data_IF_924022873482
#
_entry.id   IF_924022873482
#
_cell.length_a   1.000
_cell.length_b   1.000
_cell.length_c   1.000
_cell.angle_alpha   90.00
_cell.angle_beta   90.00
_cell.angle_gamma   90.00
#
_symmetry.space_group_name_H-M   'P 1'
#
loop_
_entity.id
_entity.type
_entity.pdbx_description
1 polymer ?
#
# COMPACT_ATOMS: atom_id res chain seq x y z
N UNK A 1 -8.37 28.86 15.98
CA UNK A 1 -9.17 27.53 15.73
C UNK A 1 -9.05 26.59 14.93
N UNK A 2 -7.65 26.61 14.17
CA UNK A 2 -7.13 25.91 13.03
C UNK A 2 -6.76 24.78 13.56
N UNK A 3 -5.94 24.89 14.73
CA UNK A 3 -5.44 23.11 15.04
C UNK A 3 -6.25 22.37 15.94
N UNK A 4 -7.84 22.48 15.90
CA UNK A 4 -8.48 21.56 16.29
C UNK A 4 -8.88 20.30 15.10
N UNK A 5 -8.80 20.90 14.03
CA UNK A 5 -8.83 19.65 12.88
C UNK A 5 -7.43 19.27 12.36
N UNK A 6 -6.41 19.57 12.96
CA UNK A 6 -4.99 19.31 12.34
C UNK A 6 -4.79 17.83 13.13
N UNK A 7 -4.98 16.57 12.00
CA UNK A 7 -4.87 15.20 12.01
C UNK A 7 -3.31 15.33 12.36
N UNK A 8 -2.69 14.74 13.46
CA UNK A 8 -1.46 14.55 13.93
C UNK A 8 -0.83 13.38 13.73
N UNK A 9 -0.12 13.26 12.43
CA UNK A 9 -0.26 12.60 11.45
C UNK A 9 1.28 12.11 11.70
N UNK A 10 2.08 12.23 11.86
CA UNK A 10 3.67 12.61 12.58
C UNK A 10 4.23 12.58 13.62
N UNK A 11 2.74 12.55 14.80
CA UNK A 11 3.08 12.63 15.97
C UNK A 11 3.14 10.84 16.79
N UNK A 12 4.03 10.62 17.75
CA UNK A 12 4.19 9.31 18.11
C UNK A 12 2.55 8.93 18.88
N UNK A 13 2.80 7.44 18.75
CA UNK A 13 1.62 7.39 20.27
C UNK A 13 2.72 6.94 21.73
N UNK A 14 1.72 6.68 22.48
CA UNK A 14 2.24 6.99 24.26
C UNK A 14 3.09 5.83 24.28
N UNK A 15 2.90 4.71 23.09
CA UNK A 15 3.80 3.40 22.92
C UNK A 15 5.24 3.82 21.95
N UNK A 16 5.04 4.82 21.18
CA UNK A 16 5.92 4.91 20.91
C UNK A 16 5.77 4.85 19.14
N UNK A 17 4.51 4.33 18.36
CA UNK A 17 4.29 3.96 17.07
C UNK A 17 3.46 5.04 16.52
N UNK A 18 3.54 4.83 15.28
CA UNK A 18 3.51 5.79 14.36
C UNK A 18 1.82 5.34 13.68
N UNK A 19 0.69 5.67 14.07
CA UNK A 19 -0.28 5.05 13.81
C UNK A 19 -0.64 5.07 12.29
N UNK A 20 -0.40 6.21 11.99
CA UNK A 20 -0.68 6.82 10.04
C UNK A 20 0.10 5.26 9.82
N UNK A 21 1.31 5.14 10.02
CA UNK A 21 2.52 3.96 9.30
C UNK A 21 1.86 2.75 9.30
N UNK A 22 1.02 2.25 10.54
CA UNK A 22 0.89 0.87 10.96
C UNK A 22 -0.49 0.90 9.62
N UNK A 23 -1.43 2.38 9.72
CA UNK A 23 -2.86 2.12 8.86
C UNK A 23 -2.35 1.93 7.55
N UNK A 24 -1.17 2.28 6.98
CA UNK A 24 -0.77 2.30 5.79
C UNK A 24 -0.22 0.94 5.67
N UNK A 25 0.17 0.36 6.57
CA UNK A 25 0.65 -1.16 6.45
C UNK A 25 -0.34 -2.06 6.19
N UNK A 26 -1.63 -2.02 6.99
CA UNK A 26 -2.86 -2.55 6.79
C UNK A 26 -3.39 -1.86 5.87
N UNK A 27 -3.57 -0.85 5.20
CA UNK A 27 -3.82 -0.99 3.77
C UNK A 27 -3.28 -1.47 2.41
N UNK A 28 -1.99 -2.04 2.56
CA UNK A 28 -0.87 -2.42 1.66
C UNK A 28 -1.10 -3.87 1.69
N UNK A 29 -1.22 -4.77 3.37
CA UNK A 29 -1.97 -5.92 3.08
C UNK A 29 -3.21 -6.48 2.28
N UNK A 30 -4.19 -5.34 2.16
CA UNK A 30 -5.68 -5.60 1.47
C UNK A 30 -5.42 -5.06 0.51
N UNK A 31 -4.27 -4.96 -0.50
CA UNK A 31 -4.49 -4.57 -2.14
C UNK A 31 -3.65 -5.86 -2.08
N UNK A 32 -3.85 -5.80 -4.04
CA UNK A 32 -3.60 -7.38 -4.46
C UNK A 32 -1.98 -7.53 -4.59
N UNK A 33 -1.77 -8.65 -4.53
CA UNK A 33 -0.52 -9.62 -4.42
C UNK A 33 0.85 -9.10 -5.54
N UNK A 34 1.71 -8.47 -5.02
CA UNK A 34 2.93 -8.81 -6.16
C UNK A 34 4.01 -9.37 -5.63
N UNK A 35 4.95 -10.34 -6.34
CA UNK A 35 5.81 -11.18 -6.44
C UNK A 35 7.07 -10.74 -6.94
N UNK A 36 8.45 -10.77 -6.41
CA UNK A 36 9.77 -10.43 -7.05
C UNK A 36 10.62 -10.90 -7.38
N UNK A 37 10.97 -11.43 -8.24
CA UNK A 37 12.37 -12.88 -8.29
C UNK A 37 13.67 -12.26 -8.82
N UNK A 38 14.75 -12.39 -8.07
CA UNK A 38 15.86 -11.86 -8.79
C UNK A 38 16.70 -12.98 -9.29
N UNK A 39 16.90 -13.34 -10.64
CA UNK A 39 17.50 -14.42 -10.99
C UNK A 39 18.65 -14.02 -11.89
N UNK A 40 19.60 -15.06 -11.89
CA UNK A 40 21.33 -14.53 -12.48
C UNK A 40 21.17 -13.43 -13.48
N UNK A 41 20.50 -13.58 -14.29
CA UNK A 41 20.87 -13.08 -15.64
C UNK A 41 19.27 -12.16 -15.50
N UNK A 42 18.67 -11.05 -14.68
CA UNK A 42 17.63 -10.15 -14.23
C UNK A 42 16.61 -10.73 -13.07
N UNK A 43 15.54 -9.44 -13.26
CA UNK A 43 14.34 -9.43 -12.35
C UNK A 43 13.12 -9.91 -12.87
N UNK A 44 12.31 -10.40 -12.67
CA UNK A 44 11.16 -10.92 -12.85
C UNK A 44 9.99 -10.19 -11.76
N UNK A 45 8.87 -9.32 -12.53
CA UNK A 45 7.54 -8.91 -10.96
C UNK A 45 6.63 -9.31 -11.95
N UNK A 46 6.03 -9.98 -10.70
CA UNK A 46 4.75 -10.78 -11.10
C UNK A 46 3.68 -10.09 -10.26
N UNK A 47 2.68 -9.85 -10.65
CA UNK A 47 1.64 -9.18 -9.57
C UNK A 47 0.16 -9.28 -10.10
N UNK A 48 -0.79 -9.27 -9.06
CA UNK A 48 -2.34 -10.10 -9.28
C UNK A 48 -2.81 -8.03 -10.01
N UNK A 49 -3.49 -8.93 -10.94
CA UNK A 49 -4.23 -7.69 -11.50
C UNK A 49 -5.80 -7.73 -10.92
N UNK A 50 -6.40 -7.38 -10.24
CA UNK A 50 -7.89 -6.73 -10.06
C UNK A 50 -8.25 -6.65 -10.81
N UNK A 51 -9.62 -7.31 -11.48
CA UNK A 51 -10.20 -7.38 -12.38
C UNK A 51 -11.58 -6.79 -11.65
N UNK A 52 -11.84 -5.35 -12.21
CA UNK A 52 -13.18 -4.91 -11.43
C UNK A 52 -14.32 -4.54 -12.30
N UNK A 53 -14.29 -4.77 -13.30
CA UNK A 53 -15.48 -4.80 -14.48
C UNK A 53 -14.68 -5.71 -15.51
N UNK A 54 -15.52 -6.67 -16.23
CA UNK A 54 -15.31 -7.10 -17.24
C UNK A 54 -16.21 -6.29 -18.45
N UNK A 55 -16.12 -5.05 -18.41
CA UNK A 55 -16.08 -3.97 -19.30
C UNK A 55 -14.56 -3.13 -19.78
N UNK A 56 -13.70 -3.60 -18.76
CA UNK A 56 -12.85 -3.01 -18.89
C UNK A 56 -11.75 -3.54 -20.02
N UNK A 57 -11.01 -2.94 -21.13
CA UNK A 57 -10.19 -3.31 -21.90
C UNK A 57 -8.94 -4.08 -21.55
N UNK A 58 -8.48 -5.00 -22.12
CA UNK A 58 -7.47 -5.69 -21.47
C UNK A 58 -6.22 -4.66 -21.76
N UNK A 59 -4.96 -4.51 -20.83
CA UNK A 59 -3.96 -4.05 -21.05
C UNK A 59 -3.05 -4.49 -21.94
N UNK A 60 -3.02 -3.31 -23.05
CA UNK A 60 -2.24 -3.60 -24.28
C UNK A 60 -0.50 -4.28 -24.04
#
# INVERSE_FOLDING_TARGET
>A
MARRYDSSTTTFSPEGRLHQVEYAIEAINNAGTSVGILAKDGVVMASEKKVTSGLLAPAR
#
